data_IF_703699414726
#
_entry.id   IF_703699414726
#
_cell.length_a   1.000
_cell.length_b   1.000
_cell.length_c   1.000
_cell.angle_alpha   90.00
_cell.angle_beta   90.00
_cell.angle_gamma   90.00
#
_symmetry.space_group_name_H-M   'P 1'
#
loop_
_entity.id
_entity.type
_entity.pdbx_description
1 polymer ?
#
# COMPACT_ATOMS: atom_id res chain seq x y z
N UNK A 1 -27.39 -50.86 -51.84
CA UNK A 1 -28.65 -50.08 -50.39
C UNK A 1 -27.72 -49.50 -49.78
N UNK A 2 -27.39 -48.67 -49.85
CA UNK A 2 -26.95 -47.91 -48.57
C UNK A 2 -27.13 -47.29 -47.79
N UNK A 3 -27.44 -47.76 -46.54
CA UNK A 3 -28.12 -46.94 -45.33
C UNK A 3 -27.15 -45.30 -44.70
N UNK A 4 -27.82 -44.43 -45.37
CA UNK A 4 -27.40 -42.99 -44.26
C UNK A 4 -27.97 -42.75 -42.80
N UNK A 5 -27.15 -42.81 -42.26
CA UNK A 5 -26.96 -42.85 -40.94
C UNK A 5 -27.08 -41.11 -40.65
N UNK A 6 -28.20 -40.29 -40.13
CA UNK A 6 -28.06 -38.84 -39.59
C UNK A 6 -27.40 -39.22 -38.23
N UNK A 7 -26.56 -38.67 -37.95
CA UNK A 7 -26.35 -38.37 -36.59
C UNK A 7 -26.72 -36.42 -36.34
N UNK A 8 -27.72 -36.89 -35.90
CA UNK A 8 -28.31 -35.44 -34.99
C UNK A 8 -27.68 -34.74 -34.01
N UNK A 9 -26.62 -34.24 -33.86
CA UNK A 9 -25.80 -33.49 -33.03
C UNK A 9 -26.52 -32.21 -32.27
N UNK A 10 -27.03 -32.86 -30.80
CA UNK A 10 -28.01 -31.68 -30.28
C UNK A 10 -26.85 -30.62 -29.57
N UNK A 11 -26.66 -29.66 -30.11
CA UNK A 11 -25.75 -28.60 -29.17
C UNK A 11 -26.86 -28.14 -27.83
N UNK A 12 -26.80 -28.03 -26.97
CA UNK A 12 -26.85 -27.63 -25.46
C UNK A 12 -26.65 -26.84 -25.29
N UNK A 13 -27.32 -25.72 -26.10
CA UNK A 13 -26.96 -23.76 -25.84
C UNK A 13 -27.17 -23.65 -24.12
N UNK A 14 -26.22 -24.06 -22.84
CA UNK A 14 -26.11 -23.17 -21.72
C UNK A 14 -26.30 -22.09 -22.01
N UNK A 15 -27.39 -21.36 -21.51
CA UNK A 15 -27.32 -20.09 -20.97
C UNK A 15 -26.42 -19.52 -20.14
N UNK A 16 -25.63 -18.63 -21.02
CA UNK A 16 -24.96 -18.09 -20.28
C UNK A 16 -25.13 -16.69 -19.26
N UNK A 17 -25.55 -17.24 -18.34
CA UNK A 17 -26.34 -16.57 -17.75
C UNK A 17 -24.98 -15.19 -16.78
N UNK A 18 -25.32 -14.27 -17.44
CA UNK A 18 -24.20 -12.98 -17.32
C UNK A 18 -25.26 -12.71 -15.95
N UNK A 19 -24.29 -13.42 -14.36
CA UNK A 19 -24.58 -12.40 -13.55
C UNK A 19 -24.98 -11.05 -13.09
N UNK A 20 -25.68 -10.47 -13.69
CA UNK A 20 -25.77 -9.22 -13.01
C UNK A 20 -25.09 -8.89 -12.08
N UNK A 21 -24.09 -8.54 -11.25
CA UNK A 21 -23.56 -8.28 -10.27
C UNK A 21 -24.48 -7.10 -9.61
N UNK A 22 -25.09 -7.67 -8.30
CA UNK A 22 -25.88 -7.05 -8.02
C UNK A 22 -25.32 -5.88 -6.86
N UNK A 23 -25.91 -4.45 -7.15
CA UNK A 23 -25.62 -3.24 -6.70
C UNK A 23 -25.73 -3.63 -5.68
N UNK A 24 -24.65 -3.03 -4.45
CA UNK A 24 -24.49 -2.52 -2.97
C UNK A 24 -24.82 -1.27 -2.17
N UNK A 25 -25.01 -1.18 -1.44
CA UNK A 25 -24.55 0.15 -0.77
C UNK A 25 -24.25 0.10 0.53
N UNK A 26 -22.84 0.78 0.33
CA UNK A 26 -22.42 0.89 1.78
C UNK A 26 -22.40 2.44 2.01
N UNK A 27 -22.79 3.03 3.30
CA UNK A 27 -23.09 3.95 3.85
C UNK A 27 -22.75 4.23 5.49
N UNK A 28 -22.09 5.75 5.54
CA UNK A 28 -21.85 6.23 6.84
C UNK A 28 -23.28 6.82 7.61
N UNK A 29 -23.69 6.60 8.42
CA UNK A 29 -24.78 7.12 9.11
C UNK A 29 -25.40 6.67 10.49
N UNK A 30 -26.05 7.42 11.00
CA UNK A 30 -26.37 7.57 12.34
C UNK A 30 -24.96 7.13 13.69
N UNK A 31 -23.91 7.11 13.48
CA UNK A 31 -22.64 6.95 13.87
C UNK A 31 -22.44 5.30 13.42
N UNK A 32 -22.58 4.67 12.48
CA UNK A 32 -22.59 3.60 12.11
C UNK A 32 -22.48 3.22 10.52
N UNK A 33 -21.41 2.11 10.26
CA UNK A 33 -21.08 1.61 8.89
C UNK A 33 -22.87 0.63 8.80
N UNK A 34 -23.42 0.62 7.56
CA UNK A 34 -24.11 -0.15 6.77
C UNK A 34 -23.40 -0.62 5.23
N UNK A 35 -23.98 -1.61 5.64
CA UNK A 35 -23.77 -2.90 3.97
C UNK A 35 -25.05 -3.04 3.88
N UNK A 36 -26.41 -2.22 2.57
CA UNK A 36 -27.36 -2.52 2.53
C UNK A 36 -28.21 -2.77 3.58
N UNK A 37 -27.98 -1.94 4.16
CA UNK A 37 -29.04 -1.05 5.16
C UNK A 37 -28.97 -1.91 6.23
N UNK A 38 -28.13 -2.55 6.79
CA UNK A 38 -27.85 -3.68 7.59
C UNK A 38 -26.21 -2.81 8.49
N UNK A 39 -26.28 -2.70 9.57
CA UNK A 39 -25.40 -2.19 10.55
C UNK A 39 -24.02 -3.25 10.35
N UNK A 40 -22.93 -2.90 10.02
CA UNK A 40 -22.21 -3.69 9.38
C UNK A 40 -20.87 -2.93 9.97
N UNK A 41 -19.73 -3.93 11.25
CA UNK A 41 -18.48 -3.29 11.49
C UNK A 41 -17.42 -3.60 10.53
N UNK A 42 -16.52 -2.77 10.80
CA UNK A 42 -15.16 -3.34 9.81
C UNK A 42 -14.24 -3.96 10.53
N UNK A 43 -14.11 -5.39 10.16
CA UNK A 43 -12.21 -5.78 10.49
C UNK A 43 -11.78 -6.37 9.24
N UNK A 44 -11.12 -5.41 9.18
CA UNK A 44 -9.65 -5.69 8.26
C UNK A 44 -8.32 -5.37 8.69
N UNK A 45 -7.74 -5.84 7.17
CA UNK A 45 -6.23 -5.76 7.54
C UNK A 45 -5.66 -5.58 6.48
N UNK A 46 -4.83 -5.09 6.65
CA UNK A 46 -4.07 -4.46 5.24
C UNK A 46 -2.97 -5.16 4.82
N UNK A 47 -3.27 -5.52 3.13
CA UNK A 47 -2.05 -6.46 2.83
C UNK A 47 -1.86 -5.87 1.00
N UNK A 48 -0.97 -5.83 1.00
CA UNK A 48 -0.09 -4.68 -0.17
C UNK A 48 -0.26 -5.70 -1.64
N UNK A 49 -1.12 -5.62 -2.42
CA UNK A 49 -1.05 -6.53 -3.77
C UNK A 49 0.88 -6.50 -4.19
N UNK A 50 0.75 -5.41 -4.68
CA UNK A 50 2.70 -5.41 -4.93
C UNK A 50 3.81 -6.19 -4.49
N UNK A 51 3.16 -6.66 -2.60
CA UNK A 51 4.51 -7.40 -1.98
C UNK A 51 3.87 -9.11 -1.75
N UNK A 52 2.74 -9.17 -2.70
CA UNK A 52 2.85 -11.03 -2.84
C UNK A 52 2.48 -11.25 -4.17
N UNK A 53 3.39 -12.13 -4.67
CA UNK A 53 3.08 -12.61 -6.26
C UNK A 53 1.71 -13.05 -6.16
N UNK A 54 0.90 -12.59 -7.22
CA UNK A 54 -0.41 -12.70 -7.86
C UNK A 54 -1.03 -14.25 -6.96
N UNK A 55 -0.28 -14.73 -7.72
CA UNK A 55 -0.85 -16.67 -7.21
C UNK A 55 -0.82 -17.18 -5.73
N UNK A 56 -0.46 -15.79 -4.62
CA UNK A 56 -0.58 -16.35 -3.53
C UNK A 56 -1.65 -15.21 -3.24
N UNK A 57 -2.49 -14.14 -3.46
CA UNK A 57 -3.26 -13.57 -3.43
C UNK A 57 -4.40 -14.27 -2.84
N UNK A 58 -5.50 -15.50 -3.22
CA UNK A 58 -6.41 -15.86 -2.90
C UNK A 58 -6.21 -16.93 -1.62
N UNK A 59 -5.17 -17.30 -1.29
CA UNK A 59 -4.65 -18.24 -0.34
C UNK A 59 -4.58 -16.76 1.02
N UNK A 60 -4.42 -15.63 0.34
CA UNK A 60 -4.06 -14.91 1.70
C UNK A 60 -5.53 -14.30 2.15
N UNK A 61 -6.16 -14.05 0.99
CA UNK A 61 -7.56 -13.49 1.84
C UNK A 61 -8.62 -14.79 2.53
N UNK A 62 -7.81 -16.03 1.58
CA UNK A 62 -8.66 -16.86 2.34
C UNK A 62 -8.04 -17.42 4.14
N UNK A 63 -6.85 -16.79 4.40
CA UNK A 63 -5.92 -16.82 5.60
C UNK A 63 -7.07 -15.49 6.65
N UNK A 64 -7.02 -14.57 5.82
CA UNK A 64 -7.85 -13.05 6.53
C UNK A 64 -9.44 -13.76 7.59
N UNK A 65 -10.06 -14.15 5.78
CA UNK A 65 -11.67 -14.92 6.03
C UNK A 65 -11.35 -15.65 7.26
N UNK A 66 -10.34 -16.52 7.64
CA UNK A 66 -10.05 -17.67 8.43
C UNK A 66 -9.53 -16.60 9.66
N UNK A 67 -9.07 -16.06 9.68
CA UNK A 67 -8.59 -15.05 11.24
C UNK A 67 -10.28 -14.30 11.40
N UNK A 68 -11.26 -14.60 10.97
CA UNK A 68 -12.74 -14.15 11.04
C UNK A 68 -12.65 -12.21 10.89
N UNK A 69 -11.50 -12.15 9.69
CA UNK A 69 -11.74 -10.58 8.86
C UNK A 69 -12.97 -10.89 8.12
N UNK A 70 -13.68 -9.23 7.43
CA UNK A 70 -14.58 -9.25 6.52
C UNK A 70 -14.39 -8.10 5.34
N UNK A 71 -13.28 -7.05 6.01
CA UNK A 71 -12.46 -6.67 4.67
C UNK A 71 -11.13 -7.22 4.75
N UNK A 72 -10.74 -6.23 3.74
CA UNK A 72 -8.81 -5.85 3.20
C UNK A 72 -8.68 -4.77 3.00
N UNK A 73 -8.08 -3.93 2.94
CA UNK A 73 -7.40 -2.74 2.87
C UNK A 73 -6.26 -3.13 2.03
N UNK A 74 -5.88 -1.81 1.35
CA UNK A 74 -4.30 -1.78 0.32
C UNK A 74 -4.64 -0.45 -0.26
N UNK A 75 -2.90 -0.08 -0.24
CA UNK A 75 -2.57 0.97 -0.49
C UNK A 75 -2.09 0.85 -2.03
N UNK A 76 -2.43 1.90 -2.84
CA UNK A 76 -2.17 1.85 -4.21
C UNK A 76 -0.60 2.58 -4.75
N UNK A 77 -0.01 1.92 -5.56
CA UNK A 77 1.56 2.47 -5.61
C UNK A 77 2.10 3.34 -6.74
N UNK A 78 1.44 4.43 -6.95
CA UNK A 78 1.62 5.17 -8.11
C UNK A 78 2.36 4.66 -8.93
N UNK A 79 3.83 4.91 -8.08
CA UNK A 79 5.32 4.34 -9.31
C UNK A 79 5.21 3.05 -9.66
N UNK A 80 4.34 2.23 -9.33
CA UNK A 80 4.43 0.58 -8.98
C UNK A 80 3.54 0.59 -10.74
N UNK A 81 2.82 1.46 -10.67
CA UNK A 81 2.19 0.93 -12.05
C UNK A 81 2.67 2.12 -13.27
N UNK A 82 2.83 3.66 -12.61
CA UNK A 82 4.00 4.64 -14.01
C UNK A 82 5.25 4.69 -13.49
N UNK A 83 5.81 3.37 -13.42
CA UNK A 83 7.69 3.43 -13.55
C UNK A 83 8.48 4.60 -14.42
N UNK A 84 8.12 5.26 -15.47
CA UNK A 84 8.13 5.66 -16.52
C UNK A 84 7.37 7.26 -17.10
N UNK A 85 6.66 7.72 -16.87
CA UNK A 85 5.75 8.94 -17.69
C UNK A 85 5.21 8.70 -18.67
N UNK A 86 3.90 8.45 -17.95
CA UNK A 86 2.58 7.69 -18.98
C UNK A 86 2.91 6.65 -19.72
N UNK A 87 3.36 5.72 -19.04
CA UNK A 87 3.57 4.40 -19.47
C UNK A 87 3.17 3.66 -17.85
N UNK A 88 1.63 3.22 -18.36
CA UNK A 88 1.11 2.66 -17.33
C UNK A 88 1.05 1.35 -17.75
N UNK A 89 0.98 -0.24 -15.96
CA UNK A 89 1.35 -1.29 -16.26
C UNK A 89 0.13 -1.45 -14.95
N UNK A 90 -0.26 -2.25 -15.48
CA UNK A 90 -1.41 -3.63 -14.72
C UNK A 90 -1.59 -4.72 -14.89
N UNK A 91 -0.94 -4.94 -15.22
CA UNK A 91 -0.75 -6.67 -15.47
C UNK A 91 -0.12 -7.48 -14.88
N UNK A 92 -0.41 -8.64 -14.20
CA UNK A 92 0.78 -9.69 -13.49
C UNK A 92 0.26 -9.05 -12.19
N UNK A 93 1.61 -8.59 -11.62
CA UNK A 93 1.64 -8.74 -10.24
C UNK A 93 1.10 -7.45 -9.67
N UNK A 94 0.58 -6.36 -10.88
CA UNK A 94 0.62 -5.15 -11.00
C UNK A 94 -0.89 -5.02 -11.18
N UNK A 95 -2.05 -6.11 -11.23
CA UNK A 95 -3.45 -6.75 -11.79
C UNK A 95 -3.84 -6.30 -10.23
N UNK A 96 -4.32 -4.90 -10.05
CA UNK A 96 -4.88 -4.60 -9.04
C UNK A 96 -6.60 -4.63 -8.90
N UNK A 97 -7.02 -4.60 -10.36
CA UNK A 97 -8.19 -5.15 -10.61
C UNK A 97 -8.67 -6.34 -10.48
N UNK A 98 -7.89 -7.36 -10.83
CA UNK A 98 -7.87 -8.99 -10.67
C UNK A 98 -7.79 -8.78 -8.91
N UNK A 99 -6.78 -8.70 -8.47
CA UNK A 99 -6.68 -8.33 -6.81
C UNK A 99 -7.63 -8.28 -5.84
N UNK A 100 -8.60 -7.19 -6.23
CA UNK A 100 -9.99 -6.73 -5.65
C UNK A 100 -10.85 -7.15 -5.96
N UNK A 101 -10.77 -8.13 -7.32
CA UNK A 101 -12.28 -8.99 -7.62
C UNK A 101 -11.80 -10.44 -6.81
N UNK A 102 -11.02 -11.36 -6.97
CA UNK A 102 -10.04 -12.01 -5.95
C UNK A 102 -10.96 -11.59 -4.79
N UNK A 103 -10.33 -10.70 -4.03
CA UNK A 103 -10.96 -10.06 -2.75
C UNK A 103 -12.53 -10.39 -2.19
N UNK A 104 -12.98 -10.10 -3.08
CA UNK A 104 -14.51 -10.04 -3.22
C UNK A 104 -15.08 -11.27 -3.88
N UNK A 105 -14.21 -12.41 -4.78
CA UNK A 105 -14.91 -13.94 -4.58
C UNK A 105 -14.68 -14.63 -3.58
N UNK A 106 -13.80 -14.13 -2.43
CA UNK A 106 -13.62 -14.42 -1.20
C UNK A 106 -14.34 -13.99 0.10
N UNK A 107 -15.15 -13.79 -0.73
CA UNK A 107 -16.17 -12.76 0.04
C UNK A 107 -15.79 -11.38 1.19
N UNK A 108 -14.99 -11.03 1.08
CA UNK A 108 -14.02 -9.99 1.36
C UNK A 108 -14.26 -8.50 0.65
N UNK A 109 -14.84 -7.31 1.33
CA UNK A 109 -14.77 -5.59 1.54
C UNK A 109 -13.60 -5.75 1.08
N UNK A 110 -13.58 -4.70 0.91
CA UNK A 110 -12.49 -3.69 -0.04
C UNK A 110 -11.94 -2.71 0.11
N UNK A 111 -11.15 -1.84 1.45
CA UNK A 111 -10.58 -0.57 1.56
C UNK A 111 -9.50 -0.18 0.43
N UNK A 112 -10.15 1.07 -0.03
CA UNK A 112 -8.78 1.58 -1.09
C UNK A 112 -8.22 2.40 -1.15
N UNK A 113 -6.75 2.48 -0.76
CA UNK A 113 -6.06 3.84 0.07
C UNK A 113 -5.06 3.84 -1.52
N UNK A 114 -5.55 4.96 -2.62
CA UNK A 114 -4.70 5.41 -3.36
C UNK A 114 -3.56 6.28 -3.30
N UNK A 115 -3.53 7.33 -2.02
CA UNK A 115 -2.61 8.02 -1.61
C UNK A 115 -3.17 9.38 -2.24
N UNK A 116 -2.77 10.35 -3.00
CA UNK A 116 -1.40 9.80 -3.92
C UNK A 116 0.04 9.35 -2.81
N UNK A 117 0.23 10.14 -2.03
CA UNK A 117 1.42 9.95 -0.42
C UNK A 117 0.67 8.19 -0.29
N UNK A 118 1.51 7.36 -0.11
CA UNK A 118 0.81 6.13 0.66
C UNK A 118 1.50 6.04 1.70
N UNK A 119 3.17 6.74 2.39
CA UNK A 119 4.01 6.31 3.05
C UNK A 119 4.57 4.66 2.58
N UNK A 120 4.42 3.87 3.63
CA UNK A 120 4.71 1.96 3.97
C UNK A 120 6.11 1.94 3.24
N UNK A 121 6.63 2.72 4.05
CA UNK A 121 8.39 2.02 3.55
C UNK A 121 8.67 1.94 2.53
N UNK A 122 7.60 2.59 1.44
CA UNK A 122 7.73 2.03 -0.02
C UNK A 122 8.88 3.50 -0.84
N UNK A 123 9.45 2.89 -1.72
CA UNK A 123 10.33 4.36 -2.53
C UNK A 123 9.26 5.52 -2.95
N UNK A 124 10.11 6.47 -2.23
CA UNK A 124 9.41 7.82 -2.53
C UNK A 124 8.31 8.12 -1.95
N UNK A 125 7.32 7.12 -0.56
CA UNK A 125 6.36 7.11 -0.71
C UNK A 125 5.15 6.75 -1.67
N UNK A 126 5.01 6.33 -2.63
CA UNK A 126 4.73 5.60 -3.86
C UNK A 126 4.40 6.60 -4.85
N UNK A 127 5.69 7.63 -4.77
CA UNK A 127 5.23 9.02 -6.33
C UNK A 127 6.31 8.26 -7.33
N UNK A 128 6.10 8.79 -8.39
CA UNK A 128 6.96 8.74 -9.33
C UNK A 128 8.45 9.22 -9.68
N UNK A 129 9.54 8.70 -9.09
CA UNK A 129 10.74 9.31 -9.55
C UNK A 129 10.55 10.58 -10.38
N UNK A 130 10.37 10.40 -11.98
CA UNK A 130 10.33 11.75 -12.66
C UNK A 130 9.46 13.09 -12.75
N UNK A 131 8.61 12.54 -11.02
CA UNK A 131 7.96 13.73 -10.49
C UNK A 131 8.80 15.14 -10.62
N UNK A 132 9.98 14.45 -9.67
CA UNK A 132 10.98 15.42 -9.22
C UNK A 132 11.98 16.53 -11.10
N UNK A 133 11.69 15.59 -12.18
CA UNK A 133 12.26 16.33 -13.17
C UNK A 133 11.36 17.44 -14.06
N UNK A 134 10.37 17.69 -13.25
CA UNK A 134 9.29 18.33 -13.61
C UNK A 134 9.23 20.05 -12.92
N UNK A 135 9.84 20.68 -13.99
CA UNK A 135 10.14 21.97 -13.17
C UNK A 135 9.25 22.57 -12.66
N UNK A 136 8.99 23.31 -11.46
CA UNK A 136 8.10 24.43 -10.97
C UNK A 136 7.13 23.05 -10.24
N UNK A 137 8.07 21.50 -9.67
CA UNK A 137 7.07 20.70 -9.08
C UNK A 137 7.30 21.44 -7.69
N UNK A 138 6.14 20.85 -7.05
CA UNK A 138 6.51 21.08 -4.96
C UNK A 138 4.97 19.68 -5.26
N UNK A 139 5.50 18.73 -4.48
CA UNK A 139 4.96 17.78 -3.87
C UNK A 139 4.09 18.12 -2.74
N UNK A 140 2.49 17.41 -2.53
CA UNK A 140 2.18 17.66 -1.69
C UNK A 140 1.76 18.76 -1.11
N UNK A 141 1.53 19.72 -2.17
CA UNK A 141 1.27 21.30 -2.28
C UNK A 141 0.10 21.78 -3.02
N UNK A 142 -0.60 22.62 -3.04
CA UNK A 142 -1.47 23.37 -4.14
C UNK A 142 -0.97 23.95 -4.60
N UNK A 143 -0.36 22.71 -5.93
CA UNK A 143 1.03 23.69 -6.86
C UNK A 143 -0.15 22.92 -8.21
N UNK A 144 0.81 23.66 -8.91
CA UNK A 144 -0.88 23.61 -10.37
C UNK A 144 -0.01 22.33 -10.88
N UNK A 145 1.46 22.03 -11.17
CA UNK A 145 1.81 20.58 -11.74
C UNK A 145 1.79 19.22 -11.14
N UNK A 146 1.72 19.40 -9.60
CA UNK A 146 1.74 18.32 -8.96
C UNK A 146 -0.27 18.09 -8.77
N UNK A 147 -0.72 18.96 -9.02
CA UNK A 147 -2.73 18.31 -8.95
C UNK A 147 -2.60 17.77 -10.12
N UNK A 148 -2.13 18.79 -11.60
CA UNK A 148 -2.28 18.23 -12.91
C UNK A 148 -1.83 16.57 -13.02
N UNK A 149 -0.72 16.50 -12.31
CA UNK A 149 -0.43 14.84 -12.36
C UNK A 149 -0.83 13.78 -11.44
N UNK A 150 -1.28 14.58 -10.36
CA UNK A 150 -2.18 13.45 -9.25
C UNK A 150 -3.73 13.39 -9.99
N UNK A 151 -4.53 14.34 -10.65
CA UNK A 151 -5.47 14.13 -11.25
C UNK A 151 -5.44 12.97 -12.71
N UNK A 152 -4.82 12.84 -13.12
CA UNK A 152 -3.99 12.23 -14.49
C UNK A 152 -4.42 10.41 -13.88
N UNK A 153 -3.09 10.50 -12.40
CA UNK A 153 -3.29 9.17 -11.63
C UNK A 153 -4.42 8.98 -11.38
N UNK A 154 -5.42 9.82 -10.61
CA UNK A 154 -6.61 9.42 -10.11
C UNK A 154 -7.81 8.76 -11.28
N UNK A 155 -7.14 9.36 -12.24
CA UNK A 155 -8.48 9.51 -13.60
C UNK A 155 -8.06 8.28 -14.14
N UNK A 156 -6.72 7.41 -14.30
CA UNK A 156 -6.37 6.21 -14.71
C UNK A 156 -6.40 5.58 -13.66
N UNK A 157 -6.28 5.26 -12.35
CA UNK A 157 -6.41 4.37 -11.71
C UNK A 157 -8.01 3.70 -11.78
N UNK A 158 -9.01 4.96 -11.47
CA UNK A 158 -10.80 4.93 -11.90
C UNK A 158 -10.55 4.27 -13.08
N UNK A 159 -10.23 4.28 -14.11
CA UNK A 159 -11.08 3.57 -15.00
C UNK A 159 -10.29 1.84 -15.28
N UNK A 160 -9.26 1.83 -14.78
CA UNK A 160 -8.51 0.41 -14.20
C UNK A 160 -9.67 -0.28 -12.54
N UNK A 161 -10.64 0.51 -11.93
CA UNK A 161 -11.04 0.12 -10.60
C UNK A 161 -12.52 0.82 -10.42
N UNK A 162 -12.65 1.83 -10.97
CA UNK A 162 -14.09 2.38 -10.65
C UNK A 162 -15.31 1.40 -10.83
N UNK A 163 -14.93 0.90 -11.78
CA UNK A 163 -16.30 -0.28 -11.74
C UNK A 163 -16.89 -1.36 -10.95
N UNK A 164 -15.58 -1.76 -9.78
CA UNK A 164 -15.73 -2.22 -8.90
C UNK A 164 -16.35 -2.04 -7.55
N UNK A 165 -16.31 -0.81 -7.61
CA UNK A 165 -16.95 -0.32 -6.64
C UNK A 165 -18.73 -0.64 -5.85
N UNK A 166 -18.73 -0.80 -4.85
CA UNK A 166 -20.06 -1.64 -4.14
C UNK A 166 -21.53 -1.06 -4.84
N UNK A 167 -21.00 0.44 -5.44
CA UNK A 167 -22.81 0.61 -6.07
C UNK A 167 -22.75 0.20 -7.54
N UNK A 168 -21.30 -0.15 -8.01
CA UNK A 168 -21.29 -0.91 -9.36
C UNK A 168 -21.56 -2.51 -9.02
N UNK A 169 -21.64 -2.99 -7.89
CA UNK A 169 -21.81 -4.21 -7.58
C UNK A 169 -20.51 -5.04 -7.13
N UNK A 170 -19.48 -4.35 -7.39
CA UNK A 170 -17.63 -4.49 -6.65
C UNK A 170 -17.17 -4.46 -5.60
N UNK A 171 -16.22 -5.31 -4.89
CA UNK A 171 -16.52 -4.77 -3.22
C UNK A 171 -15.99 -3.93 -2.77
N UNK A 172 -15.54 -2.81 -3.60
CA UNK A 172 -14.95 -1.67 -2.88
C UNK A 172 -15.68 -0.39 -2.04
N UNK A 173 -15.73 -0.56 -1.00
CA UNK A 173 -16.61 -0.08 0.06
C UNK A 173 -16.40 1.47 0.50
N UNK A 174 -15.11 1.56 0.27
CA UNK A 174 -14.56 3.50 0.92
C UNK A 174 -13.32 3.39 -0.06
N UNK A 175 -12.72 4.63 -0.03
CA UNK A 175 -11.69 5.19 -0.31
C UNK A 175 -10.85 5.89 0.62
N UNK A 176 -9.49 6.03 0.58
CA UNK A 176 -9.08 7.48 1.42
C UNK A 176 -8.50 8.08 0.40
N UNK A 177 -8.89 9.47 1.40
CA UNK A 177 -7.77 10.41 0.92
C UNK A 177 -6.60 10.98 1.34
N UNK A 178 -5.62 11.12 0.97
CA UNK A 178 -4.31 11.53 1.29
C UNK A 178 -3.51 10.10 2.23
N UNK A 179 -2.60 10.08 2.92
CA UNK A 179 -2.42 9.66 3.92
C UNK A 179 -1.20 10.34 4.72
N UNK A 180 -1.63 10.23 6.08
CA UNK A 180 -1.41 10.62 7.57
C UNK A 180 -0.80 12.28 6.68
N UNK A 181 -1.87 12.98 6.09
CA UNK A 181 -1.72 14.79 5.73
C UNK A 181 -1.19 15.66 7.13
N UNK A 182 -1.98 15.08 8.18
CA UNK A 182 -1.57 15.63 9.36
C UNK A 182 -0.13 15.78 10.09
N UNK A 183 0.96 14.51 9.97
CA UNK A 183 2.05 14.91 9.93
C UNK A 183 2.90 15.25 9.09
N UNK A 184 2.51 15.57 7.50
CA UNK A 184 3.25 16.52 7.25
C UNK A 184 2.88 18.14 6.96
N UNK A 185 1.71 18.50 7.53
CA UNK A 185 1.71 19.46 7.79
C UNK A 185 1.85 20.23 9.25
N UNK A 186 2.31 19.32 10.26
CA UNK A 186 2.93 19.32 11.13
C UNK A 186 4.67 19.82 11.26
N UNK A 187 5.24 19.35 9.83
CA UNK A 187 6.30 19.47 9.83
C UNK A 187 6.92 20.43 8.89
N UNK A 188 5.83 21.25 7.97
CA UNK A 188 5.74 21.92 6.80
C UNK A 188 5.23 23.35 7.54
N UNK A 189 5.82 24.18 8.36
CA UNK A 189 5.22 24.90 8.93
C UNK A 189 5.71 26.74 7.75
N UNK A 190 6.31 26.12 6.70
CA UNK A 190 6.60 27.23 5.73
C UNK A 190 5.55 27.84 4.93
N UNK A 191 4.35 27.20 5.01
CA UNK A 191 2.88 27.71 4.46
C UNK A 191 1.33 27.18 5.70
N UNK A 192 0.51 28.27 5.43
CA UNK A 192 -0.48 28.29 6.11
C UNK A 192 -1.25 27.11 6.43
N UNK A 193 -1.71 26.73 7.68
CA UNK A 193 -2.64 25.53 7.18
C UNK A 193 -4.19 25.57 6.86
N UNK A 194 -4.25 26.39 6.54
CA UNK A 194 -5.68 26.86 5.06
C UNK A 194 -5.09 26.72 4.12
N UNK A 195 -3.98 26.34 3.28
CA UNK A 195 -3.00 26.10 2.38
C UNK A 195 -3.47 24.79 2.48
N UNK A 196 -2.41 24.13 2.98
CA UNK A 196 -2.52 22.77 3.59
C UNK A 196 -4.13 22.32 3.50
N UNK A 197 -4.84 22.66 3.86
CA UNK A 197 -6.29 22.08 3.74
C UNK A 197 -7.26 22.27 2.18
N UNK A 198 -6.72 23.42 1.83
CA UNK A 198 -6.95 23.53 0.21
C UNK A 198 -6.54 22.35 -0.15
N UNK A 199 -5.49 21.89 -0.31
CA UNK A 199 -4.59 20.72 -0.93
C UNK A 199 -5.44 20.04 -0.42
N UNK A 200 -5.40 19.41 0.56
CA UNK A 200 -6.26 18.14 0.78
C UNK A 200 -7.61 18.35 0.35
N UNK A 201 -8.62 19.01 0.51
CA UNK A 201 -9.83 19.22 -0.14
C UNK A 201 -9.45 18.93 -1.99
N UNK A 202 -8.65 19.59 -2.27
CA UNK A 202 -8.47 19.59 -3.96
C UNK A 202 -8.27 18.06 -4.06
N UNK A 203 -7.26 17.06 -3.80
CA UNK A 203 -7.02 15.74 -3.48
C UNK A 203 -8.53 15.22 -3.60
N UNK A 204 -9.27 15.17 -2.60
CA UNK A 204 -10.98 15.04 -2.43
C UNK A 204 -11.62 14.93 -3.80
N UNK A 205 -11.44 16.18 -3.70
CA UNK A 205 -12.50 16.57 -5.03
C UNK A 205 -12.05 15.62 -6.57
N UNK A 206 -10.48 15.86 -7.04
CA UNK A 206 -10.46 15.29 -7.87
C UNK A 206 -10.66 13.66 -7.64
N UNK A 207 -10.87 12.79 -6.64
CA UNK A 207 -11.56 11.51 -6.35
C UNK A 207 -12.77 11.07 -6.66
N UNK A 208 -13.58 12.20 -6.58
CA UNK A 208 -14.73 12.53 -6.26
C UNK A 208 -14.97 12.96 -8.09
N UNK A 209 -14.06 14.00 -8.23
CA UNK A 209 -14.62 14.07 -10.03
C UNK A 209 -14.13 12.94 -11.25
N UNK A 210 -13.40 11.90 -10.82
CA UNK A 210 -12.77 10.28 -11.35
C UNK A 210 -14.39 9.90 -11.56
N UNK A 211 -15.00 10.09 -10.21
CA UNK A 211 -16.35 9.22 -10.40
C UNK A 211 -16.26 8.31 -9.18
N UNK A 212 -15.38 8.12 -7.88
CA UNK A 212 -15.60 7.61 -7.22
C UNK A 212 -16.80 7.99 -6.07
N UNK A 213 -17.60 7.24 -5.95
CA UNK A 213 -18.91 7.47 -5.06
C UNK A 213 -19.25 6.53 -3.79
N UNK A 214 -18.28 5.93 -3.71
CA UNK A 214 -18.33 5.35 -2.24
C UNK A 214 -17.95 6.08 -1.24
N UNK A 215 -17.92 6.22 -0.02
CA UNK A 215 -17.96 6.56 1.42
C UNK A 215 -15.89 7.10 1.38
N UNK A 216 -15.73 8.91 2.11
CA UNK A 216 -13.85 8.78 1.79
C UNK A 216 -13.67 8.69 3.28
N UNK A 217 -12.86 8.42 3.55
CA UNK A 217 -12.04 8.88 5.31
C UNK A 217 -10.43 9.26 5.06
N UNK A 218 -10.11 9.37 5.48
CA UNK A 218 -8.53 10.45 6.21
C UNK A 218 -8.11 9.54 7.21
N UNK A 219 -6.97 9.57 7.12
CA UNK A 219 -6.11 8.35 8.60
C UNK A 219 -5.06 9.19 8.62
N UNK A 220 -4.68 9.22 10.33
CA UNK A 220 -4.38 10.41 10.53
C UNK A 220 -3.82 9.51 11.98
N UNK A 221 -2.63 10.23 12.83
CA UNK A 221 -2.68 10.20 14.22
C UNK A 221 -3.60 10.90 14.58
N UNK A 222 -4.02 10.57 15.98
CA UNK A 222 -5.58 10.98 16.53
C UNK A 222 -5.21 12.39 17.10
N UNK A 223 -3.88 12.87 17.12
CA UNK A 223 -3.34 14.42 17.58
C UNK A 223 -3.39 15.54 16.61
N UNK A 224 -3.34 14.34 14.85
CA UNK A 224 -2.66 15.47 13.84
C UNK A 224 -4.44 15.53 13.28
N UNK A 225 -5.43 15.05 13.45
CA UNK A 225 -6.78 15.50 12.70
C UNK A 225 -7.31 16.85 12.43
N UNK A 226 -6.42 17.74 13.34
CA UNK A 226 -6.66 19.34 12.70
C UNK A 226 -6.44 19.74 11.08
N UNK A 227 -5.05 19.07 11.07
CA UNK A 227 -4.19 19.29 9.87
C UNK A 227 -4.79 18.51 8.82
N UNK A 228 -5.06 16.94 9.00
CA UNK A 228 -5.15 15.81 8.20
C UNK A 228 -6.53 15.54 7.95
N UNK A 229 -7.57 15.94 8.57
CA UNK A 229 -9.15 15.82 8.17
C UNK A 229 -9.45 16.72 7.17
N UNK A 230 -10.48 16.40 6.25
CA UNK A 230 -11.22 16.91 5.18
C UNK A 230 -12.55 17.03 5.58
N UNK A 231 -13.40 18.20 4.95
CA UNK A 231 -14.69 17.72 5.36
C UNK A 231 -15.71 16.95 4.23
N UNK A 232 -16.37 15.83 5.07
CA UNK A 232 -17.45 15.30 4.65
C UNK A 232 -16.40 13.84 4.21
N UNK A 233 -15.46 13.68 4.73
CA UNK A 233 -14.57 12.47 4.98
C UNK A 233 -14.52 11.75 6.05
N UNK A 234 -14.73 11.10 6.82
CA UNK A 234 -14.75 10.25 7.97
C UNK A 234 -13.03 10.12 8.36
N UNK A 235 -12.91 10.89 9.41
CA UNK A 235 -11.16 11.17 10.49
C UNK A 235 -11.67 9.38 10.81
N UNK A 236 -10.06 9.00 10.46
CA UNK A 236 -9.91 7.42 11.28
C UNK A 236 -8.56 7.93 11.75
N UNK A 237 -8.14 6.89 13.19
CA UNK A 237 -7.15 7.09 13.40
C UNK A 237 -5.98 5.84 13.33
N UNK A 238 -4.51 6.31 13.12
CA UNK A 238 -3.47 5.42 13.64
C UNK A 238 -2.91 5.22 15.00
N UNK A 239 -2.92 4.00 14.70
CA UNK A 239 -2.07 3.93 16.54
C UNK A 239 -2.52 4.05 17.57
N UNK A 240 -3.93 4.42 17.75
CA UNK A 240 -5.07 5.20 18.71
C UNK A 240 -5.25 3.59 19.39
N UNK A 241 -4.75 3.27 20.76
CA UNK A 241 -5.24 2.57 21.77
C UNK A 241 -6.49 3.37 22.64
N UNK A 242 -6.43 4.43 23.12
CA UNK A 242 -7.37 5.08 23.93
C UNK A 242 -8.78 5.33 23.11
N UNK A 243 -9.39 4.23 23.63
CA UNK A 243 -11.19 4.10 23.17
C UNK A 243 -11.83 5.40 23.21
N UNK A 244 -11.52 6.13 24.68
CA UNK A 244 -11.86 7.13 25.15
C UNK A 244 -11.33 8.60 24.31
N UNK A 245 -10.39 8.40 24.24
CA UNK A 245 -9.27 9.51 23.19
C UNK A 245 -9.89 9.55 21.70
N UNK A 246 -10.35 8.15 21.04
CA UNK A 246 -10.67 7.77 20.06
C UNK A 246 -11.93 8.63 19.82
N UNK A 247 -13.08 8.49 20.20
CA UNK A 247 -14.25 8.79 20.46
C UNK A 247 -14.21 10.14 20.11
N UNK A 248 -13.27 10.63 21.39
CA UNK A 248 -13.37 12.27 21.38
C UNK A 248 -12.98 13.22 20.09
N UNK A 249 -11.72 12.69 19.27
CA UNK A 249 -11.41 13.40 18.24
C UNK A 249 -11.86 13.36 17.04
N UNK A 250 -12.59 12.15 17.19
CA UNK A 250 -13.55 11.47 16.12
C UNK A 250 -14.80 12.70 16.04
N UNK A 251 -15.41 12.60 17.41
CA UNK A 251 -16.76 13.52 17.42
C UNK A 251 -16.35 14.72 17.31
N UNK A 252 -14.66 15.46 17.67
CA UNK A 252 -15.01 16.46 16.94
C UNK A 252 -14.99 17.05 16.18
N UNK A 253 -14.25 15.92 14.99
CA UNK A 253 -13.98 16.48 13.73
C UNK A 253 -15.68 15.64 12.70
N UNK A 254 -16.21 14.91 13.13
CA UNK A 254 -17.03 14.48 12.42
C UNK A 254 -18.71 14.46 12.70
N UNK A 255 -19.33 15.42 12.88
CA UNK A 255 -20.67 15.84 13.86
C UNK A 255 -21.13 15.43 14.84
N UNK A 256 -20.17 15.18 15.88
CA UNK A 256 -20.34 14.56 17.24
C UNK A 256 -20.59 13.35 16.84
N UNK A 257 -20.14 12.47 16.14
CA UNK A 257 -20.64 11.01 15.86
C UNK A 257 -19.52 10.19 15.18
N UNK A 258 -19.55 8.73 15.51
CA UNK A 258 -18.80 7.96 15.02
C UNK A 258 -19.49 7.27 13.25
N UNK A 259 -18.90 6.43 12.49
CA UNK A 259 -18.50 5.09 12.92
C UNK A 259 -16.97 5.51 13.70
N UNK A 260 -16.47 4.99 14.67
CA UNK A 260 -15.36 5.10 15.25
C UNK A 260 -14.36 3.54 14.90
N UNK A 261 -13.45 4.11 13.90
CA UNK A 261 -12.52 3.38 13.22
C UNK A 261 -11.26 4.10 13.52
N UNK A 262 -9.79 2.83 14.04
CA UNK A 262 -8.65 2.58 13.67
C UNK A 262 -8.24 2.23 12.21
N UNK A 263 -7.79 3.02 11.71
CA UNK A 263 -7.39 2.76 10.21
C UNK A 263 -5.88 1.49 10.04
N UNK A 264 -4.85 2.25 11.37
CA UNK A 264 -3.87 1.81 11.15
C UNK A 264 -3.65 0.84 12.44
N UNK A 265 -4.03 -0.31 12.81
CA UNK A 265 -3.52 -0.79 14.10
C UNK A 265 -2.76 -1.89 13.80
N UNK A 266 -1.41 -1.47 14.28
CA UNK A 266 -0.10 -1.53 14.53
C UNK A 266 0.16 -3.11 14.86
N UNK A 267 -0.04 -4.17 13.90
CA UNK A 267 0.47 -5.89 14.81
C UNK A 267 1.70 -5.95 14.84
N UNK A 268 2.84 -4.66 14.60
CA UNK A 268 4.34 -5.38 14.45
C UNK A 268 5.04 -3.74 14.14
N UNK A 269 6.24 -4.01 13.53
CA UNK A 269 6.79 -2.84 13.07
C UNK A 269 7.90 -2.82 11.69
N UNK A 270 8.00 -2.02 11.67
CA UNK A 270 9.15 -2.40 10.01
C UNK A 270 10.36 -2.31 10.36
N UNK A 271 11.93 -2.85 10.15
CA UNK A 271 12.73 -3.01 9.89
C UNK A 271 13.55 -2.31 9.49
N UNK A 272 14.53 -1.92 9.57
CA UNK A 272 15.66 -1.06 9.28
C UNK A 272 16.85 -1.61 8.74
N UNK A 273 17.85 -1.34 8.12
CA UNK A 273 19.54 -2.17 8.01
C UNK A 273 19.92 -2.04 8.98
N UNK A 274 20.41 -3.16 10.05
CA UNK A 274 21.43 -2.89 11.12
C UNK A 274 21.08 -2.65 12.09
N UNK A 275 19.70 -2.99 12.60
CA UNK A 275 18.48 -2.87 13.33
C UNK A 275 17.88 -4.42 13.81
N UNK A 276 17.72 -4.44 15.07
CA UNK A 276 16.81 -5.74 15.23
C UNK A 276 15.64 -5.60 15.04
N UNK A 277 15.19 -6.75 14.06
CA UNK A 277 13.54 -6.91 13.59
C UNK A 277 12.53 -6.78 15.46
N UNK A 278 12.17 -5.44 15.50
CA UNK A 278 10.98 -5.41 16.09
C UNK A 278 9.95 -7.13 16.42
N UNK A 279 9.40 -6.90 17.63
CA UNK A 279 8.64 -8.15 17.77
C UNK A 279 7.79 -7.52 18.85
N UNK A 280 6.40 -7.75 18.77
CA UNK A 280 5.12 -7.42 19.29
C UNK A 280 4.79 -8.78 20.50
N UNK A 281 4.21 -8.66 21.23
CA UNK A 281 3.65 -9.53 22.03
C UNK A 281 2.23 -10.19 21.31
N UNK A 282 1.84 -11.11 21.11
CA UNK A 282 0.58 -11.52 20.55
C UNK A 282 -0.26 -11.70 21.56
N UNK A 283 -0.04 -11.58 22.91
CA UNK A 283 -1.01 -11.68 23.51
C UNK A 283 -1.72 -9.90 23.96
N UNK A 284 -1.06 -9.32 23.21
CA UNK A 284 -1.23 -7.86 23.64
C UNK A 284 -2.06 -7.50 22.50
N UNK A 285 -1.59 -7.58 21.65
CA UNK A 285 -3.12 -7.59 20.51
C UNK A 285 -4.08 -8.24 20.45
N UNK A 286 -3.90 -9.57 20.70
CA UNK A 286 -5.10 -9.89 21.07
C UNK A 286 -6.19 -8.91 22.33
N UNK A 287 -5.47 -8.61 23.53
CA UNK A 287 -5.90 -7.90 24.17
C UNK A 287 -6.95 -6.49 23.45
N UNK A 288 -5.96 -5.90 22.89
CA UNK A 288 -5.93 -4.67 22.36
C UNK A 288 -7.36 -4.82 21.38
N UNK A 289 -7.55 -6.32 20.46
CA UNK A 289 -8.28 -6.03 19.72
C UNK A 289 -9.21 -6.61 20.03
N UNK A 290 -9.93 -7.32 21.21
CA UNK A 290 -10.69 -7.50 21.97
C UNK A 290 -11.61 -6.59 22.80
N UNK A 291 -10.63 -5.29 23.24
CA UNK A 291 -11.16 -3.83 23.95
C UNK A 291 -11.51 -3.11 21.88
N UNK A 292 -11.68 -2.91 21.32
CA UNK A 292 -11.95 -2.69 19.97
C UNK A 292 -13.52 -3.30 19.74
N UNK A 293 -13.62 -4.73 19.82
CA UNK A 293 -15.04 -5.53 19.66
C UNK A 293 -15.57 -5.45 20.62
N UNK A 294 -15.42 -5.25 21.86
CA UNK A 294 -16.35 -4.60 22.87
C UNK A 294 -16.65 -3.21 23.01
N UNK A 295 -16.33 -2.50 22.28
CA UNK A 295 -16.74 -0.91 22.28
C UNK A 295 -17.04 -0.74 20.86
N UNK A 296 -17.30 -1.23 20.61
CA UNK A 296 -17.81 -1.20 18.64
C UNK A 296 -16.78 -0.30 17.87
N UNK A 297 -15.81 -0.70 18.12
CA UNK A 297 -14.94 -0.15 16.99
C UNK A 297 -14.02 -0.70 16.06
N UNK A 298 -14.48 0.02 14.76
CA UNK A 298 -13.87 -0.77 13.98
C UNK A 298 -12.26 -1.06 13.60
N UNK A 299 -11.33 -1.37 12.94
CA UNK A 299 -10.45 -2.11 12.74
C UNK A 299 -9.89 -2.29 11.34
N UNK A 300 -8.24 -1.80 11.36
CA UNK A 300 -7.50 -2.54 9.83
C UNK A 300 -5.97 -3.14 10.49
N UNK A 301 -5.77 -4.24 10.56
CA UNK A 301 -4.53 -4.49 11.50
C UNK A 301 -3.39 -3.95 10.27
N UNK A 302 -2.68 -3.33 10.53
CA UNK A 302 -1.58 -2.86 9.66
C UNK A 302 -0.64 -3.55 9.97
N UNK A 303 0.30 -4.29 9.52
CA UNK A 303 0.24 -5.53 8.45
C UNK A 303 -1.05 -6.64 9.23
N UNK A 304 -2.02 -7.38 8.23
CA UNK A 304 -2.11 -8.20 8.57
C UNK A 304 -1.43 -9.21 7.85
N UNK A 305 -0.94 -8.75 6.95
CA UNK A 305 0.39 -9.82 6.36
C UNK A 305 1.52 -8.61 5.70
N UNK A 306 2.46 -8.34 5.90
CA UNK A 306 3.30 -7.22 5.19
C UNK A 306 3.93 -7.66 3.67
N UNK A 307 5.12 -9.07 3.96
CA UNK A 307 5.07 -9.34 2.49
C UNK A 307 6.69 -8.99 1.75
N UNK A 308 6.81 -8.96 0.43
CA UNK A 308 8.51 -8.33 0.56
C UNK A 308 8.45 -6.88 -0.55
N UNK A 309 9.68 -6.56 -0.01
CA UNK A 309 10.02 -5.53 -1.14
C UNK A 309 10.68 -6.09 -2.11
N UNK A 310 10.01 -6.31 -3.30
CA UNK A 310 11.01 -6.83 -5.06
C UNK A 310 11.43 -5.55 -5.55
N UNK A 311 12.60 -6.17 -5.81
CA UNK A 311 13.53 -5.42 -6.61
C UNK A 311 14.20 -4.24 -6.20
N UNK A 312 13.92 -2.98 -6.21
CA UNK A 312 14.17 -1.55 -5.37
C UNK A 312 12.70 -1.04 -4.99
N UNK A 313 12.05 -1.82 -4.43
CA UNK A 313 10.66 -0.83 -3.90
C UNK A 313 10.76 -0.39 -2.19
N UNK A 314 12.01 -1.10 -1.74
CA UNK A 314 12.20 -0.50 -0.05
C UNK A 314 12.35 1.38 -0.51
N UNK A 315 11.54 1.76 0.45
CA UNK A 315 11.77 2.62 0.40
C UNK A 315 13.22 3.15 1.98
N UNK A 316 13.01 4.43 2.59
CA UNK A 316 13.73 4.44 3.68
C UNK A 316 13.08 5.91 4.22
N UNK A 317 13.39 5.64 5.72
CA UNK A 317 12.68 6.40 6.79
C UNK A 317 14.03 7.70 7.19
N UNK A 318 13.61 8.79 7.70
CA UNK A 318 15.11 9.77 7.67
C UNK A 318 14.63 9.98 9.18
N UNK A 319 15.62 9.79 10.30
CA UNK A 319 15.91 10.91 11.29
C UNK A 319 16.62 11.70 11.80
N UNK A 320 17.04 12.69 12.20
CA UNK A 320 17.37 13.57 12.47
C UNK A 320 19.04 13.42 12.80
N UNK A 321 19.34 12.36 13.79
CA UNK A 321 20.04 11.62 14.33
C UNK A 321 20.89 10.66 13.74
N UNK A 322 20.10 9.58 12.79
CA UNK A 322 21.09 8.52 12.31
C UNK A 322 20.84 8.81 10.39
N UNK A 323 20.54 9.94 10.10
CA UNK A 323 20.35 10.28 8.76
C UNK A 323 19.32 9.15 8.42
N UNK A 324 19.59 8.56 6.80
CA UNK A 324 18.95 7.63 6.35
C UNK A 324 18.87 6.04 7.03
N UNK A 325 17.55 5.94 7.58
CA UNK A 325 17.35 4.32 7.73
C UNK A 325 16.64 3.42 6.59
N UNK A 326 17.51 3.09 5.83
CA UNK A 326 16.72 2.08 4.62
C UNK A 326 16.15 0.91 5.03
N UNK A 327 14.69 0.84 4.04
CA UNK A 327 14.06 -0.30 5.14
C UNK A 327 14.45 -1.71 3.90
N UNK A 328 14.60 -2.79 5.11
CA UNK A 328 14.58 -4.25 4.29
C UNK A 328 13.85 -4.59 3.30
N UNK A 329 14.58 -5.61 2.42
CA UNK A 329 13.63 -6.49 1.19
C UNK A 329 12.59 -7.27 2.13
N UNK A 330 12.43 -7.85 3.32
CA UNK A 330 11.61 -8.06 4.04
C UNK A 330 10.75 -7.26 4.42
N UNK A 331 9.30 -7.30 3.96
CA UNK A 331 8.37 -6.27 5.24
C UNK A 331 7.60 -7.28 5.58
N UNK A 332 7.79 -8.32 6.53
CA UNK A 332 7.30 -9.54 7.02
C UNK A 332 6.52 -8.70 8.61
N UNK A 333 7.05 -7.43 8.69
CA UNK A 333 5.85 -6.19 9.75
C UNK A 333 5.66 -7.37 10.92
N UNK A 334 6.46 -8.41 11.43
CA UNK A 334 6.07 -9.09 12.71
C UNK A 334 4.75 -9.46 12.50
N UNK A 335 3.96 -9.49 11.29
CA UNK A 335 2.40 -9.52 11.37
C UNK A 335 1.87 -10.92 11.73
N UNK A 336 0.50 -10.98 12.02
CA UNK A 336 -0.24 -12.25 11.94
C UNK A 336 -0.36 -13.34 10.89
N UNK A 337 -0.06 -12.76 9.68
CA UNK A 337 0.34 -13.75 8.59
C UNK A 337 1.58 -13.63 8.58
N UNK A 338 2.51 -14.55 8.32
CA UNK A 338 4.05 -14.15 7.63
C UNK A 338 4.21 -14.09 6.55
N UNK A 339 5.40 -13.95 5.95
CA UNK A 339 5.72 -13.32 5.39
C UNK A 339 5.75 -14.46 3.76
N UNK A 340 6.11 -15.35 4.21
CA UNK A 340 5.59 -16.83 3.95
C UNK A 340 3.96 -17.32 3.35
N UNK A 341 3.17 -16.63 3.73
CA UNK A 341 1.78 -16.99 4.37
C UNK A 341 1.43 -18.20 5.43
N UNK A 342 2.38 -18.48 6.70
CA UNK A 342 1.66 -19.36 7.40
C UNK A 342 1.12 -18.03 8.81
N UNK A 343 0.60 -18.82 9.38
CA UNK A 343 -0.43 -18.33 10.97
C UNK A 343 0.86 -18.42 11.60
N UNK A 344 0.48 -17.44 12.14
CA UNK A 344 1.74 -17.01 13.49
C UNK A 344 1.18 -17.02 14.86
N UNK A 345 2.07 -17.37 16.02
CA UNK A 345 1.04 -17.12 17.29
C UNK A 345 0.12 -16.10 17.34
N UNK A 346 0.06 -14.65 17.12
CA UNK A 346 -0.70 -13.78 16.69
C UNK A 346 -1.66 -13.83 15.90
N UNK A 347 -1.75 -14.53 14.80
CA UNK A 347 -2.76 -14.99 14.34
C UNK A 347 -4.01 -15.94 14.91
N UNK A 348 -3.23 -16.90 15.82
CA UNK A 348 -4.51 -17.66 16.19
C UNK A 348 -4.66 -17.14 17.53
N UNK A 349 -3.89 -16.02 18.10
CA UNK A 349 -4.24 -15.13 19.64
C UNK A 349 -5.88 -14.18 19.00
N UNK A 350 -5.46 -13.80 17.83
CA UNK A 350 -6.73 -13.14 17.06
C UNK A 350 -7.58 -13.97 16.63
N UNK A 351 -7.60 -14.96 15.73
CA UNK A 351 -8.65 -15.81 16.02
C UNK A 351 -9.41 -16.55 16.79
N UNK A 352 -8.96 -16.71 18.23
CA UNK A 352 -9.43 -17.42 19.06
C UNK A 352 -10.39 -15.66 19.66
N UNK A 353 -9.82 -14.67 19.72
CA UNK A 353 -11.00 -13.67 19.92
C UNK A 353 -12.08 -13.12 18.99
N UNK A 354 -11.84 -13.24 17.90
CA UNK A 354 -12.48 -13.10 17.23
C UNK A 354 -13.79 -13.82 16.88
N UNK A 355 -13.34 -15.15 17.09
CA UNK A 355 -14.25 -16.48 17.43
C UNK A 355 -15.39 -15.96 18.39
N UNK A 356 -15.35 -15.34 19.05
CA UNK A 356 -16.37 -14.97 20.41
C UNK A 356 -16.93 -13.83 19.50
N UNK A 357 -16.92 -13.14 18.44
CA UNK A 357 -17.72 -12.68 18.51
C UNK A 357 -18.33 -12.26 16.67
N UNK A 358 -17.58 -13.34 16.17
CA UNK A 358 -17.85 -13.61 14.50
C UNK A 358 -18.05 -14.49 14.55
N UNK A 359 -19.45 -15.07 13.87
CA UNK A 359 -19.97 -16.63 13.55
C UNK A 359 -19.46 -16.78 12.32
N UNK A 360 -19.48 -18.21 12.29
CA UNK A 360 -19.24 -18.92 10.40
C UNK A 360 -17.63 -18.62 10.44
N UNK A 361 -16.43 -18.51 11.13
CA UNK A 361 -15.71 -18.28 10.63
C UNK A 361 -15.11 -19.42 9.93
N UNK A 362 -14.15 -19.58 8.85
CA UNK A 362 -14.04 -21.04 8.41
C UNK A 362 -12.69 -21.43 8.78
N UNK A 363 -12.09 -22.48 8.42
CA UNK A 363 -11.90 -23.29 9.11
C UNK A 363 -10.16 -22.34 8.34
N UNK A 364 -8.93 -22.96 8.60
CA UNK A 364 -7.82 -22.31 8.05
C UNK A 364 -6.88 -22.85 6.96
N UNK A 365 -6.92 -22.05 6.12
CA UNK A 365 -6.15 -23.11 5.03
C UNK A 365 -4.49 -23.79 5.03
N UNK A 366 -4.69 -24.51 4.35
CA UNK A 366 -3.63 -25.65 4.42
C UNK A 366 -2.08 -24.47 4.60
N UNK A 367 -1.04 -24.75 5.06
CA UNK A 367 -0.20 -24.31 5.54
C UNK A 367 0.58 -23.86 3.95
N UNK A 368 1.10 -23.30 3.87
CA UNK A 368 1.83 -23.25 2.22
C UNK A 368 2.90 -24.61 2.30
N UNK A 369 3.41 -24.62 1.29
CA UNK A 369 4.51 -25.76 1.47
C UNK A 369 6.05 -25.30 1.29
N UNK A 370 6.88 -26.01 2.10
CA UNK A 370 8.07 -25.64 1.79
C UNK A 370 8.71 -26.55 0.76
N UNK A 371 9.54 -25.94 0.20
CA UNK A 371 10.55 -27.20 -1.53
C UNK A 371 11.94 -27.03 -0.57
N UNK A 372 12.34 -28.48 -0.79
CA UNK A 372 14.12 -28.10 -0.71
C UNK A 372 14.69 -27.88 -2.21
N UNK A 373 15.63 -27.09 -2.22
CA UNK A 373 16.54 -26.63 -3.33
C UNK A 373 17.50 -27.39 -3.41
N UNK A 374 18.01 -28.32 -3.90
CA UNK A 374 19.22 -28.53 -4.02
C UNK A 374 19.83 -27.92 -4.47
N UNK A 375 21.39 -28.07 -4.14
CA UNK A 375 22.29 -27.59 -4.69
C UNK A 375 23.00 -26.88 -6.24
N UNK A 376 22.53 -25.91 -6.40
CA UNK A 376 22.81 -25.21 -7.84
C UNK A 376 24.08 -24.52 -8.12
N UNK A 377 25.17 -25.44 -8.66
CA UNK A 377 26.35 -24.79 -9.38
C UNK A 377 26.18 -23.94 -10.28
N UNK A 378 26.33 -22.71 -10.09
CA UNK A 378 26.69 -21.22 -11.01
C UNK A 378 28.10 -21.54 -11.37
N UNK A 379 27.74 -21.10 -12.85
CA UNK A 379 29.15 -21.34 -13.70
C UNK A 379 28.96 -20.34 -14.56
N UNK A 380 28.58 -19.48 -14.69
CA UNK A 380 29.02 -18.33 -15.43
C UNK A 380 28.22 -16.66 -14.57
N UNK A 381 29.72 -16.18 -14.77
CA UNK A 381 29.47 -14.79 -13.97
C UNK A 381 29.30 -13.88 -14.85
N UNK A 382 28.71 -12.46 -14.68
CA UNK A 382 28.96 -11.20 -15.39
C UNK A 382 29.08 -10.15 -14.62
N UNK A 383 30.41 -9.41 -14.80
CA UNK A 383 31.43 -8.74 -14.08
C UNK A 383 30.07 -6.87 -14.66
N UNK A 384 29.38 -6.56 -13.45
CA UNK A 384 29.35 -4.97 -13.49
C UNK A 384 29.88 -4.39 -13.82
N UNK A 385 31.60 -4.14 -13.56
CA UNK A 385 31.86 -3.26 -14.15
C UNK A 385 32.66 -3.36 -15.19
N UNK A 386 32.68 -4.29 -15.85
CA UNK A 386 32.71 -4.79 -17.11
C UNK A 386 31.94 -4.63 -18.21
N UNK A 387 30.47 -4.12 -17.65
CA UNK A 387 29.92 -3.79 -18.96
C UNK A 387 29.63 -2.42 -19.09
N UNK A 388 30.17 -1.27 -18.34
CA UNK A 388 30.86 0.22 -18.29
C UNK A 388 31.12 0.12 -19.76
N UNK A 389 31.92 -0.84 -20.09
CA UNK A 389 32.86 -0.54 -21.46
C UNK A 389 31.52 -0.39 -22.62
N UNK A 390 30.29 -1.37 -22.81
CA UNK A 390 29.63 -1.56 -23.64
C UNK A 390 28.41 0.00 -23.31
N UNK A 391 28.61 0.94 -22.46
CA UNK A 391 27.23 1.96 -22.30
C UNK A 391 28.51 3.18 -22.52
N UNK A 392 27.62 3.76 -23.33
CA UNK A 392 28.38 5.23 -23.40
C UNK A 392 27.93 6.30 -22.42
N UNK A 393 29.26 6.66 -21.97
CA UNK A 393 29.21 7.39 -20.72
C UNK A 393 28.62 8.84 -20.77
N UNK A 394 27.85 8.91 -19.93
CA UNK A 394 27.35 10.58 -19.87
C UNK A 394 28.39 11.63 -19.76
N UNK A 395 29.16 12.47 -19.84
CA UNK A 395 30.20 13.40 -19.75
C UNK A 395 29.45 14.66 -19.48
N UNK A 396 30.13 15.41 -17.71
CA UNK A 396 29.94 16.24 -16.86
C UNK A 396 30.71 16.40 -16.33
N UNK A 397 30.97 17.72 -15.39
CA UNK A 397 31.51 18.15 -13.99
C UNK A 397 31.23 17.68 -13.03
N UNK A 398 30.43 17.51 -13.01
CA UNK A 398 29.45 17.31 -11.68
C UNK A 398 28.84 16.30 -11.74
N UNK A 399 28.66 15.14 -10.90
CA UNK A 399 28.13 14.15 -10.83
C UNK A 399 26.07 14.33 -10.63
N UNK A 400 25.06 14.04 -11.64
CA UNK A 400 24.17 14.11 -11.91
C UNK A 400 23.06 12.53 -10.75
N UNK A 401 22.01 13.19 -10.43
CA UNK A 401 21.65 12.22 -9.50
C UNK A 401 20.58 11.49 -10.56
N UNK A 402 20.24 10.21 -9.88
CA UNK A 402 19.35 8.85 -10.87
C UNK A 402 18.46 9.84 -11.59
N UNK A 403 17.82 10.89 -11.01
CA UNK A 403 16.80 11.30 -11.27
C UNK A 403 16.83 11.99 -12.91
N UNK A 404 17.83 12.80 -13.02
CA UNK A 404 18.69 13.87 -13.41
C UNK A 404 19.20 13.10 -14.89
N UNK A 405 19.82 11.70 -14.54
CA UNK A 405 19.93 10.68 -15.36
C UNK A 405 18.81 9.93 -16.51
N UNK A 406 17.60 9.87 -15.53
CA UNK A 406 16.34 9.46 -16.13
C UNK A 406 16.78 7.93 -15.61
N UNK A 407 16.80 7.39 -14.55
CA UNK A 407 17.08 6.55 -14.27
C UNK A 407 16.35 6.59 -12.84
N UNK A 408 14.85 5.46 -12.30
CA UNK A 408 14.36 5.55 -11.75
C UNK A 408 14.94 4.49 -10.69
N UNK A 409 15.59 3.49 -11.29
CA UNK A 409 15.59 2.28 -10.26
C UNK A 409 17.38 1.20 -10.67
N UNK A 410 17.83 1.21 -9.77
CA UNK A 410 19.69 0.23 -10.29
C UNK A 410 20.49 0.62 -9.68
N UNK A 411 21.61 0.49 -10.69
CA UNK A 411 22.82 1.23 -10.09
C UNK A 411 23.39 2.28 -11.32
N UNK A 412 24.26 3.36 -10.66
CA UNK A 412 24.64 4.39 -11.39
C UNK A 412 26.23 4.12 -11.51
N UNK A 413 26.93 4.38 -12.07
CA UNK A 413 28.19 4.00 -12.03
C UNK A 413 28.81 5.39 -12.24
N UNK A 414 29.83 6.30 -11.38
CA UNK A 414 30.44 7.87 -11.81
C UNK A 414 31.92 6.91 -11.51
N UNK A 415 32.66 7.63 -12.47
CA UNK A 415 34.27 7.75 -12.48
C UNK A 415 34.62 9.17 -12.93
N UNK A 416 36.18 9.21 -12.23
CA UNK A 416 36.67 10.25 -12.62
C UNK A 416 37.88 9.70 -12.86
N UNK A 417 39.10 10.34 -13.38
CA UNK A 417 39.77 10.01 -13.87
C UNK A 417 41.12 11.18 -13.87
N UNK A 418 42.13 11.33 -12.74
CA UNK A 418 42.79 12.34 -12.57
C UNK A 418 44.38 12.47 -13.44
N UNK A 419 44.98 13.24 -13.94
CA UNK A 419 45.70 13.25 -14.57
C UNK A 419 47.46 13.47 -13.98
N UNK A 420 46.95 13.58 -12.65
CA UNK A 420 48.17 13.52 -11.43
C UNK A 420 47.51 13.22 -10.40
N UNK A 421 48.71 12.22 -9.53
CA UNK A 421 48.32 11.73 -8.07
C UNK A 421 47.17 13.00 -7.35
N UNK A 422 46.40 12.69 -6.45
CA UNK A 422 46.29 13.81 -5.64
C UNK A 422 45.94 12.69 -4.30
N UNK A 423 45.86 14.16 -3.41
CA UNK A 423 45.99 13.11 -2.15
C UNK A 423 44.63 14.05 -1.39
N UNK A 424 43.68 13.73 -0.29
CA UNK A 424 42.75 14.28 0.90
C UNK A 424 41.90 13.51 1.28
N UNK A 425 40.60 13.66 1.72
CA UNK A 425 39.76 13.38 2.03
C UNK A 425 38.59 12.90 0.79
N UNK A 426 38.17 12.08 0.31
CA UNK A 426 36.51 12.33 -0.20
C UNK A 426 35.52 12.14 0.77
N UNK A 427 34.61 13.40 0.31
CA UNK A 427 33.29 14.17 1.09
C UNK A 427 32.59 13.87 -0.11
N UNK A 428 30.94 13.27 -0.09
CA UNK A 428 30.04 12.94 -0.86
C UNK A 428 28.97 13.51 -0.31
N UNK A 429 28.79 14.15 -0.89
CA UNK A 429 27.28 15.25 -0.34
C UNK A 429 26.15 14.80 -0.92
N UNK A 430 25.52 14.52 -0.22
CA UNK A 430 23.58 14.28 -0.40
C UNK A 430 24.27 12.61 -1.25
N UNK A 431 24.65 11.78 -0.81
CA UNK A 431 24.89 10.44 -0.83
C UNK A 431 23.19 9.57 -0.33
N UNK A 432 22.42 9.03 -1.24
CA UNK A 432 21.47 8.55 -0.82
C UNK A 432 21.40 7.41 -2.36
N UNK A 433 21.49 5.74 -1.96
CA UNK A 433 21.34 5.56 -0.37
C UNK A 433 22.78 4.88 0.10
N UNK A 434 23.31 3.97 -1.21
CA UNK A 434 24.23 2.94 -0.85
C UNK A 434 25.34 3.03 -2.12
N UNK A 435 26.44 3.46 -1.48
CA UNK A 435 27.72 3.12 -2.43
C UNK A 435 28.91 2.74 -2.63
N UNK A 436 29.67 1.93 -3.22
CA UNK A 436 30.91 1.09 -3.21
C UNK A 436 31.85 1.89 -3.85
N UNK A 437 33.23 2.36 -3.01
CA UNK A 437 34.10 3.17 -3.62
C UNK A 437 35.19 2.72 -3.89
N UNK A 438 36.00 2.87 -5.30
CA UNK A 438 37.01 2.04 -5.84
C UNK A 438 38.15 3.03 -5.99
N UNK A 439 39.46 2.87 -5.94
CA UNK A 439 40.30 3.95 -6.04
C UNK A 439 41.44 2.97 -6.64
N UNK A 440 41.53 3.18 -7.91
CA UNK A 440 42.60 2.92 -8.42
C UNK A 440 42.33 0.89 -8.99
N UNK A 441 41.12 0.58 -8.71
CA UNK A 441 40.28 -0.37 -8.63
C UNK A 441 40.38 -1.19 -7.65
N UNK A 442 40.68 -0.34 -6.49
CA UNK A 442 40.64 -0.91 -4.92
C UNK A 442 39.80 -0.41 -4.80
N UNK A 443 38.80 -1.59 -3.33
CA UNK A 443 37.50 -1.75 -2.94
C UNK A 443 38.13 -0.83 -1.56
#
# INVERSE_FOLDING_TARGET
>A
MRKLSYLLLFLALLPLGTFAQKKSSFEIKNGDFYLNGKATPIYSGEMHYSRIPHQYWRHRFQMMKAMGLNAVATYVFWNWHEQEQGKWDFEGDKDLAEYIKIAGEEGLMVILRPGPYVCAEWEFGGYPWWLQNIEGMEIRRDNEQFLKYTKLYIERLFKEVGHLQCTKGGPIIMIQCENEFGSYVAQRTDISLEQHRAYNAKIKQQLIDAGFDVPMFTSDGSWLFEGGSTPNALPTANGESNIENLKRVVNKYHNNQGPYMVAEFYSGWLSHWAEPSPQTDASSLARQTEEYLKNDVSFNFYMVHGGTNFGFTSGANYDKKRDIQPDLTSYDYNAPISEAGWATAKYDSIRNVMKKYVKDIPAVPSAMPVIEIPSIKLDKVADVLGYSSLIKPILGDNPKTFEELNQGYGYVLYSRHFKHPISGTLAINGLRDYAVIYIDGEK
#
